data_IF_756287332209
#
_entry.id   IF_756287332209
#
_cell.length_a   1.000
_cell.length_b   1.000
_cell.length_c   1.000
_cell.angle_alpha   90.00
_cell.angle_beta   90.00
_cell.angle_gamma   90.00
#
_symmetry.space_group_name_H-M   'P 1'
#
loop_
_entity.id
_entity.type
_entity.pdbx_description
1 polymer ?
#
# COMPACT_ATOMS: atom_id res chain seq x y z
N UNK A 1 -16.55 -1.73 -1.29
CA UNK A 1 -16.05 -2.63 -0.25
C UNK A 1 -15.36 -0.95 0.42
N UNK A 2 -14.81 -1.55 1.62
CA UNK A 2 -14.62 -0.86 2.98
C UNK A 2 -12.83 -1.34 3.49
N UNK A 3 -12.01 -0.08 3.87
CA UNK A 3 -10.87 -0.94 4.49
C UNK A 3 -11.48 -0.80 5.68
N UNK A 4 -10.43 -1.90 6.01
CA UNK A 4 -10.00 -1.90 7.59
C UNK A 4 -8.33 -2.27 8.29
N UNK A 5 -8.44 -1.75 9.42
CA UNK A 5 -6.92 -2.27 9.86
C UNK A 5 -7.31 -3.46 11.01
N UNK A 6 -6.22 -4.08 11.57
CA UNK A 6 -5.84 -4.81 12.60
C UNK A 6 -4.69 -4.87 13.43
N UNK A 7 -4.53 -3.90 14.42
CA UNK A 7 -3.49 -3.57 15.66
C UNK A 7 -3.75 -4.38 16.74
N UNK A 8 -3.08 -5.11 17.44
CA UNK A 8 -3.33 -5.85 18.31
C UNK A 8 -3.27 -4.76 19.71
N UNK A 9 -4.05 -4.93 20.80
CA UNK A 9 -4.10 -4.16 21.72
C UNK A 9 -4.58 -2.22 21.23
N UNK A 10 -5.23 -1.97 20.04
CA UNK A 10 -5.80 -0.66 19.69
C UNK A 10 -6.65 -1.04 20.40
N UNK A 11 -7.28 -0.11 20.77
CA UNK A 11 -8.63 1.06 21.02
C UNK A 11 -9.15 1.30 19.52
N UNK A 12 -10.48 1.35 19.96
CA UNK A 12 -11.35 1.52 18.89
C UNK A 12 -11.10 2.86 18.36
N UNK A 13 -10.74 4.11 19.11
CA UNK A 13 -10.39 5.52 18.67
C UNK A 13 -9.29 5.37 18.05
N UNK A 14 -8.05 4.33 18.40
CA UNK A 14 -6.83 4.54 17.76
C UNK A 14 -6.81 3.90 16.29
N UNK A 15 -7.91 2.37 16.24
CA UNK A 15 -8.02 2.08 14.67
C UNK A 15 -8.83 2.64 13.60
N UNK A 16 -9.47 4.06 14.20
CA UNK A 16 -10.54 5.19 13.48
C UNK A 16 -9.24 5.74 13.16
N UNK A 17 -8.02 6.70 14.17
CA UNK A 17 -7.13 7.47 13.16
C UNK A 17 -6.58 6.30 12.78
N UNK A 18 -6.52 5.49 12.58
CA UNK A 18 -5.30 4.17 11.83
C UNK A 18 -6.28 4.22 9.73
N UNK A 19 -7.61 4.26 10.01
CA UNK A 19 -8.44 3.98 9.12
C UNK A 19 -8.54 5.45 8.01
N UNK A 20 -8.82 6.78 9.07
CA UNK A 20 -8.48 7.82 8.58
C UNK A 20 -7.38 8.12 8.08
N UNK A 21 -6.12 7.92 8.67
CA UNK A 21 -4.88 8.05 7.74
C UNK A 21 -4.61 7.71 6.54
N UNK A 22 -5.15 6.09 6.18
CA UNK A 22 -4.78 5.12 5.24
C UNK A 22 -5.93 5.66 4.52
N UNK A 23 -7.47 6.05 4.68
CA UNK A 23 -8.00 6.53 3.47
C UNK A 23 -7.42 8.07 3.04
N UNK A 24 -6.82 8.80 3.36
CA UNK A 24 -6.31 9.78 3.32
C UNK A 24 -5.03 9.79 2.11
N UNK A 25 -4.18 8.48 2.45
CA UNK A 25 -3.25 8.30 1.45
C UNK A 25 -3.65 7.79 0.18
N UNK A 26 -5.08 7.42 0.09
CA UNK A 26 -5.70 6.49 -1.15
C UNK A 26 -6.05 8.09 -2.00
N UNK A 27 -6.70 8.94 -1.21
CA UNK A 27 -7.47 9.74 -1.45
C UNK A 27 -6.68 11.20 -2.29
N UNK A 28 -5.24 11.15 -1.83
CA UNK A 28 -4.15 12.07 -2.33
C UNK A 28 -3.74 11.27 -3.40
N UNK A 29 -3.14 9.50 -3.66
CA UNK A 29 -2.77 9.16 -4.33
C UNK A 29 -3.88 8.98 -5.99
N UNK A 30 -5.32 9.68 -5.90
CA UNK A 30 -6.40 9.22 -6.71
C UNK A 30 -6.94 8.40 -6.97
N UNK A 31 -6.25 7.00 -5.78
CA UNK A 31 -6.62 5.65 -5.95
C UNK A 31 -7.19 5.27 -4.90
N UNK A 32 -8.24 4.25 -5.94
CA UNK A 32 -9.44 3.84 -4.95
C UNK A 32 -8.94 2.50 -4.10
N UNK A 33 -9.31 2.08 -2.53
CA UNK A 33 -8.96 0.70 -1.99
C UNK A 33 -8.75 -0.40 -2.65
N UNK A 34 -10.45 -0.72 -3.77
CA UNK A 34 -10.24 -1.80 -4.69
C UNK A 34 -9.27 -1.51 -5.89
N UNK A 35 -8.67 -0.60 -6.41
CA UNK A 35 -7.46 -0.33 -7.31
C UNK A 35 -6.53 -0.80 -6.80
N UNK A 36 -6.03 -0.05 -5.57
CA UNK A 36 -5.21 -0.90 -4.84
C UNK A 36 -4.77 -2.34 -4.46
N UNK A 37 -6.17 -2.68 -3.97
CA UNK A 37 -6.00 -4.35 -3.95
C UNK A 37 -5.87 -5.11 -5.35
N UNK A 38 -6.62 -4.87 -5.99
CA UNK A 38 -6.39 -5.47 -7.35
C UNK A 38 -4.73 -5.18 -7.57
N UNK A 39 -4.61 -4.58 -7.62
CA UNK A 39 -3.21 -4.53 -8.51
C UNK A 39 -2.19 -4.81 -7.46
N UNK A 40 -2.09 -4.79 -6.41
CA UNK A 40 -1.32 -6.05 -5.32
C UNK A 40 -1.49 -7.13 -5.80
N UNK A 41 -2.64 -7.75 -5.95
CA UNK A 41 -3.07 -9.03 -6.48
C UNK A 41 -2.55 -9.65 -7.81
N UNK A 42 -2.36 -8.58 -8.73
CA UNK A 42 -1.12 -8.87 -10.31
C UNK A 42 -0.29 -8.89 -9.71
N UNK A 43 0.23 -7.91 -8.53
CA UNK A 43 1.94 -7.77 -8.53
C UNK A 43 2.25 -9.14 -7.80
N UNK A 44 1.16 -9.60 -6.88
CA UNK A 44 1.45 -10.97 -6.30
C UNK A 44 1.78 -11.98 -6.82
N UNK A 45 0.94 -12.42 -7.87
CA UNK A 45 0.44 -13.69 -8.86
C UNK A 45 1.95 -13.29 -9.97
N UNK A 46 2.19 -12.24 -9.88
CA UNK A 46 3.51 -11.95 -11.01
C UNK A 46 4.57 -12.69 -9.77
N UNK A 47 4.90 -12.51 -8.90
CA UNK A 47 6.05 -12.78 -8.09
C UNK A 47 5.67 -14.38 -7.62
N UNK A 48 4.59 -14.63 -7.32
CA UNK A 48 4.11 -16.17 -7.62
C UNK A 48 4.50 -17.22 -8.78
N UNK A 49 4.57 -16.23 -10.11
CA UNK A 49 4.99 -17.51 -11.15
C UNK A 49 6.53 -16.93 -11.25
N UNK A 50 6.99 -16.60 -10.53
CA UNK A 50 9.12 -16.40 -10.23
C UNK A 50 9.03 -15.40 -11.22
N UNK A 51 8.57 -14.21 -11.03
CA UNK A 51 8.62 -12.88 -11.98
C UNK A 51 8.97 -13.07 -13.50
N UNK A 52 8.17 -14.12 -13.53
CA UNK A 52 8.11 -14.10 -15.25
C UNK A 52 7.42 -13.01 -16.17
N UNK A 53 7.74 -13.03 -17.32
CA UNK A 53 7.19 -12.44 -18.21
C UNK A 53 7.57 -10.28 -18.16
N UNK A 54 6.18 -10.09 -18.30
CA UNK A 54 6.35 -8.25 -18.71
C UNK A 54 6.36 -7.65 -17.19
N UNK A 55 6.98 -7.15 -16.85
CA UNK A 55 7.15 -6.49 -15.41
C UNK A 55 5.29 -5.54 -15.53
N UNK A 56 4.36 -5.39 -14.53
CA UNK A 56 3.40 -4.90 -14.36
C UNK A 56 3.77 -3.30 -13.66
N UNK A 57 4.69 -2.59 -14.73
CA UNK A 57 4.89 -1.46 -13.52
C UNK A 57 3.90 -0.58 -12.78
N UNK A 58 2.53 -0.21 -13.65
CA UNK A 58 1.48 0.47 -13.44
C UNK A 58 1.06 0.01 -12.26
N UNK A 59 0.66 -1.53 -11.85
CA UNK A 59 0.33 -2.52 -10.83
C UNK A 59 1.51 -2.05 -9.76
N UNK A 60 2.29 -2.18 -9.88
CA UNK A 60 3.48 -1.58 -9.09
C UNK A 60 3.65 -0.52 -8.43
N UNK A 61 3.58 0.40 -8.83
CA UNK A 61 2.71 1.93 -8.94
C UNK A 61 2.22 1.90 -7.94
N UNK A 62 1.16 1.93 -8.22
CA UNK A 62 -0.06 1.46 -7.23
C UNK A 62 -0.52 0.83 -6.07
N UNK A 63 0.37 -0.63 -5.97
CA UNK A 63 0.71 -1.00 -4.81
C UNK A 63 1.40 -0.72 -3.87
N UNK A 64 2.27 0.25 -4.24
CA UNK A 64 3.34 1.30 -3.23
C UNK A 64 2.01 2.46 -2.96
N UNK A 65 1.35 2.75 -3.11
CA UNK A 65 -0.03 2.97 -2.29
C UNK A 65 -0.52 2.70 -1.52
N UNK A 66 -0.90 1.21 -1.44
CA UNK A 66 -1.31 0.19 -0.60
C UNK A 66 -0.24 0.43 0.84
N UNK A 67 0.92 0.13 0.53
CA UNK A 67 2.26 0.15 1.08
C UNK A 67 2.31 1.00 2.41
N UNK A 68 1.98 2.53 1.57
CA UNK A 68 1.62 3.57 2.17
C UNK A 68 0.85 3.70 2.97
N UNK A 69 -0.55 3.61 2.48
CA UNK A 69 -1.29 3.28 3.74
C UNK A 69 -1.50 2.84 4.60
N UNK A 70 -0.87 1.62 4.93
CA UNK A 70 -0.67 0.45 5.61
C UNK A 70 0.48 1.29 6.49
N UNK A 71 1.38 1.92 6.16
CA UNK A 71 2.11 2.24 7.07
C UNK A 71 1.97 3.59 7.82
N UNK A 72 0.81 4.53 6.80
CA UNK A 72 0.17 5.50 7.39
C UNK A 72 -0.81 5.23 8.58
N UNK A 73 -1.46 4.35 8.55
CA UNK A 73 -2.79 3.32 9.68
C UNK A 73 -1.78 3.22 10.72
N UNK A 74 -0.85 2.36 10.56
CA UNK A 74 0.29 2.02 11.75
C UNK A 74 0.57 3.47 12.88
N UNK A 75 0.81 4.17 12.12
CA UNK A 75 1.63 5.58 12.57
C UNK A 75 0.86 6.39 12.90
N UNK A 76 -0.41 6.35 12.72
CA UNK A 76 -1.55 7.20 13.45
C UNK A 76 -2.53 6.28 14.51
N UNK A 77 -2.77 4.68 14.55
CA UNK A 77 -3.18 4.03 15.12
C UNK A 77 -2.33 4.05 16.38
N UNK A 78 -1.30 3.63 16.02
CA UNK A 78 -0.10 3.96 17.53
C UNK A 78 0.33 4.93 17.74
N UNK A 79 -0.25 6.04 17.60
CA UNK A 79 0.40 7.15 18.01
C UNK A 79 0.38 7.59 20.14
N UNK A 80 1.72 7.89 20.14
CA UNK A 80 1.72 7.57 21.16
C UNK A 80 2.21 6.29 22.28
N UNK A 81 2.63 5.18 21.20
CA UNK A 81 2.90 3.78 22.09
C UNK A 81 4.16 3.88 22.08
N UNK A 82 4.78 3.11 23.13
CA UNK A 82 6.29 2.78 22.86
C UNK A 82 6.58 1.97 21.49
N UNK A 83 7.76 2.43 21.10
CA UNK A 83 8.38 2.05 20.35
C UNK A 83 8.46 0.30 19.93
N UNK A 84 8.34 -0.94 21.13
CA UNK A 84 8.20 -2.10 20.99
C UNK A 84 6.98 -2.15 21.01
N UNK A 85 5.78 -1.66 21.12
CA UNK A 85 4.96 -2.41 21.00
C UNK A 85 3.87 -1.48 19.49
N UNK A 86 4.78 -0.81 18.92
CA UNK A 86 4.25 -0.27 17.70
C UNK A 86 4.22 -2.23 16.43
N UNK A 87 3.13 -2.30 15.83
CA UNK A 87 4.00 -3.42 14.80
C UNK A 87 4.27 -2.97 13.47
N UNK A 88 4.69 -3.69 12.72
CA UNK A 88 5.82 -3.61 11.45
C UNK A 88 4.52 -2.84 10.69
N UNK A 89 3.27 -3.24 10.67
CA UNK A 89 2.47 -3.28 9.66
C UNK A 89 0.91 -3.42 10.20
N UNK A 90 -0.36 -2.99 10.07
CA UNK A 90 -1.41 -2.35 10.55
C UNK A 90 -2.23 -3.62 10.31
N UNK A 91 -1.88 -4.30 9.44
CA UNK A 91 -2.94 -5.62 9.04
C UNK A 91 -4.02 -5.05 7.91
N UNK A 92 -3.29 -3.92 6.78
CA UNK A 92 -4.92 -3.13 6.36
C UNK A 92 -5.83 -4.67 5.38
N UNK A 93 -6.49 -4.69 5.41
CA UNK A 93 -7.64 -5.47 4.50
C UNK A 93 -8.78 -4.46 4.02
N UNK A 94 -9.21 -5.24 2.65
CA UNK A 94 -10.44 -4.46 2.00
C UNK A 94 -11.73 -5.83 2.33
N UNK A 95 -12.66 -5.41 2.66
CA UNK A 95 -13.85 -6.16 3.12
C UNK A 95 -14.70 -5.49 2.35
N UNK A 96 -15.83 -6.36 2.14
CA UNK A 96 -16.96 -6.03 1.62
C UNK A 96 -17.83 -6.44 2.95
N UNK A 97 -18.66 -5.38 3.09
CA UNK A 97 -19.88 -5.59 4.20
C UNK A 97 -20.50 -6.41 3.21
N UNK A 98 -21.05 -7.07 4.54
CA UNK A 98 -22.51 -8.15 4.02
C UNK A 98 -23.26 -7.42 3.43
N UNK A 99 -24.30 -7.24 2.41
CA UNK A 99 -25.01 -6.80 1.90
C UNK A 99 -26.42 -7.00 2.72
N UNK A 100 -26.59 -6.49 3.74
CA UNK A 100 -27.97 -6.90 4.89
C UNK A 100 -29.10 -7.63 4.16
N UNK A 101 -29.47 -8.48 3.19
CA UNK A 101 -29.82 -8.67 2.73
C UNK A 101 -31.52 -9.01 3.23
N UNK A 102 -32.33 -7.92 3.72
CA UNK A 102 -33.31 -7.95 4.09
C UNK A 102 -34.47 -8.95 3.30
N UNK A 103 -34.10 -10.25 3.12
CA UNK A 103 -35.23 -11.23 2.49
C UNK A 103 -36.39 -10.97 3.08
N UNK A 104 -37.60 -10.34 2.14
CA UNK A 104 -38.73 -10.58 2.26
C UNK A 104 -38.97 -12.05 2.06
N UNK A 105 -39.74 -13.07 3.35
CA UNK A 105 -39.75 -14.21 3.10
C UNK A 105 -40.94 -15.15 1.96
N UNK A 106 -40.31 -15.60 0.97
CA UNK A 106 -40.79 -15.84 -0.15
C UNK A 106 -40.13 -16.81 -0.95
N UNK A 107 -40.97 -18.21 -1.12
CA UNK A 107 -40.53 -19.91 -1.43
C UNK A 107 -39.57 -19.72 -2.63
N UNK A 108 -39.04 -20.89 -2.91
CA UNK A 108 -38.20 -21.08 -3.36
C UNK A 108 -38.38 -20.56 -5.20
N UNK A 109 -36.75 -20.49 -5.75
CA UNK A 109 -36.97 -21.21 -7.11
C UNK A 109 -35.56 -20.95 -7.87
N UNK A 110 -34.97 -21.78 -8.21
CA UNK A 110 -33.82 -22.25 -8.94
C UNK A 110 -32.17 -21.30 -9.21
N UNK A 111 -31.08 -21.76 -9.28
CA UNK A 111 -30.00 -21.65 -10.08
C UNK A 111 -29.52 -19.82 -10.19
N UNK A 112 -28.23 -20.26 -9.73
CA UNK A 112 -27.50 -19.22 -10.31
C UNK A 112 -25.91 -19.15 -9.75
N UNK A 113 -24.96 -18.98 -10.83
CA UNK A 113 -23.62 -19.81 -10.60
C UNK A 113 -22.75 -19.07 -9.03
N UNK A 114 -22.24 -20.50 -8.91
CA UNK A 114 -21.09 -19.93 -7.46
C UNK A 114 -19.91 -19.60 -8.27
N UNK A 115 -19.50 -18.03 -7.88
CA UNK A 115 -18.09 -18.08 -8.17
C UNK A 115 -17.37 -18.29 -7.10
N UNK A 116 -16.30 -18.96 -7.37
CA UNK A 116 -15.33 -19.17 -6.12
C UNK A 116 -15.38 -18.43 -5.34
N UNK A 117 -15.08 -18.06 -3.64
CA UNK A 117 -14.79 -17.51 -2.44
C UNK A 117 -13.26 -17.21 -3.09
N UNK A 118 -13.00 -15.53 -3.43
CA UNK A 118 -11.46 -15.22 -3.06
C UNK A 118 -10.63 -15.92 -1.73
N UNK A 119 -9.72 -16.29 -1.70
CA UNK A 119 -9.18 -16.96 -0.62
C UNK A 119 -8.45 -15.89 0.19
N UNK A 120 -8.48 -15.82 1.29
CA UNK A 120 -8.03 -14.92 2.48
C UNK A 120 -6.37 -14.86 2.18
N UNK A 121 -5.64 -13.30 2.32
CA UNK A 121 -4.32 -13.67 1.81
C UNK A 121 -3.47 -13.00 3.29
N UNK A 122 -2.71 -14.28 2.89
CA UNK A 122 -1.70 -14.59 4.06
C UNK A 122 -0.72 -13.76 4.69
N UNK A 123 -0.51 -12.84 5.13
CA UNK A 123 0.58 -11.75 5.97
C UNK A 123 2.09 -11.90 5.78
N UNK A 124 2.35 -12.27 4.32
CA UNK A 124 3.92 -12.62 4.24
C UNK A 124 5.30 -11.93 3.31
N UNK A 125 4.22 -11.00 2.48
CA UNK A 125 4.53 -10.16 1.82
C UNK A 125 5.02 -8.77 1.93
N UNK A 126 4.95 -8.25 3.25
CA UNK A 126 5.33 -7.15 3.41
C UNK A 126 7.00 -6.85 3.63
N UNK A 127 7.58 -7.95 3.60
CA UNK A 127 8.96 -7.79 4.10
C UNK A 127 10.53 -7.63 2.65
N UNK A 128 9.41 -8.60 1.80
CA UNK A 128 10.62 -8.51 0.24
C UNK A 128 10.79 -6.88 -0.78
N UNK A 129 9.37 -6.50 -0.71
CA UNK A 129 9.19 -5.75 -1.60
C UNK A 129 9.93 -4.06 -1.27
N UNK A 130 10.65 -4.10 0.38
CA UNK A 130 11.23 -3.03 0.42
C UNK A 130 12.67 -2.81 0.50
N UNK A 131 13.28 -4.10 -0.13
CA UNK A 131 14.66 -4.76 -0.04
C UNK A 131 14.93 -3.89 -1.53
N UNK A 132 14.10 -4.44 -2.83
CA UNK A 132 14.34 -3.81 -3.87
C UNK A 132 13.72 -2.32 -4.43
N UNK A 133 13.13 -1.58 -3.96
CA UNK A 133 13.07 -0.16 -4.22
C UNK A 133 14.22 0.63 -3.27
N UNK A 134 14.81 0.38 -2.22
CA UNK A 134 16.02 0.97 -1.08
C UNK A 134 17.24 0.87 -2.57
N UNK A 135 17.33 -0.29 -3.48
CA UNK A 135 18.21 -0.33 -4.20
C UNK A 135 18.12 0.86 -5.47
N UNK A 136 17.26 0.91 -5.79
CA UNK A 136 16.88 1.75 -6.96
C UNK A 136 16.91 3.20 -6.51
N UNK A 137 16.87 3.84 -5.53
CA UNK A 137 16.76 5.09 -5.34
C UNK A 137 18.25 5.11 -4.69
N UNK A 138 19.22 4.23 -4.69
CA UNK A 138 20.91 4.47 -4.55
C UNK A 138 21.26 5.13 -6.10
N UNK A 139 20.77 4.09 -6.87
CA UNK A 139 21.36 4.34 -8.13
C UNK A 139 21.20 5.59 -8.96
N UNK A 140 20.16 6.00 -9.09
CA UNK A 140 19.69 7.49 -9.61
C UNK A 140 20.41 9.08 -8.47
N UNK A 141 20.56 8.58 -7.61
CA UNK A 141 22.04 9.52 -6.77
C UNK A 141 22.52 9.70 -7.37
N UNK A 142 23.64 8.85 -7.66
CA UNK A 142 24.84 8.55 -7.99
C UNK A 142 25.50 9.31 -9.44
N UNK A 143 24.08 9.61 -10.35
CA UNK A 143 23.89 9.81 -11.98
C UNK A 143 23.66 11.52 -11.73
N UNK A 144 23.67 12.38 -10.58
CA UNK A 144 23.40 13.83 -10.51
C UNK A 144 24.65 14.62 -9.70
N UNK A 145 25.77 14.10 -9.38
CA UNK A 145 26.71 14.96 -8.80
C UNK A 145 28.26 15.20 -10.05
N UNK A 146 28.07 14.71 -11.33
CA UNK A 146 29.19 14.84 -11.71
C UNK A 146 28.48 16.29 -13.24
N UNK A 147 28.47 16.46 -12.93
CA UNK A 147 27.77 17.92 -14.08
C UNK A 147 27.62 19.22 -13.24
N UNK A 148 28.25 20.09 -12.77
CA UNK A 148 28.41 21.68 -12.14
C UNK A 148 29.41 21.95 -12.07
N UNK A 149 30.50 22.35 -12.71
CA UNK A 149 31.96 23.54 -12.73
C UNK A 149 31.11 24.46 -12.66
N UNK A 150 30.55 25.09 -12.17
CA UNK A 150 30.46 26.92 -12.20
C UNK A 150 32.05 27.67 -13.19
N UNK A 151 31.82 28.88 -13.58
CA UNK A 151 32.95 29.78 -14.00
C UNK A 151 33.69 30.44 -12.99
N UNK A 152 34.67 30.43 -12.79
CA UNK A 152 35.41 31.56 -11.12
C UNK A 152 35.82 32.67 -12.53
N UNK A 153 34.75 33.91 -12.35
CA UNK A 153 35.63 35.41 -12.66
C UNK A 153 36.02 35.64 -11.15
N UNK A 154 37.35 36.20 -11.29
CA UNK A 154 38.27 37.67 -10.77
C UNK A 154 39.37 37.87 -11.93
N UNK A 155 39.14 39.35 -12.25
CA UNK A 155 39.60 40.44 -11.48
C UNK A 155 41.15 40.83 -12.26
N UNK A 156 40.86 41.77 -12.46
CA UNK A 156 42.25 43.09 -12.32
C UNK A 156 43.47 42.75 -12.56
N UNK A 157 44.04 43.77 -13.16
CA UNK A 157 45.50 44.62 -12.65
C UNK A 157 46.69 43.91 -13.80
N UNK A 158 47.37 44.35 -14.39
CA UNK A 158 48.96 45.22 -14.40
C UNK A 158 48.83 45.82 -15.66
N UNK A 159 49.38 47.08 -15.41
CA UNK A 159 50.06 48.02 -16.61
C UNK A 159 50.30 47.50 -17.37
#
# INVERSE_FOLDING_TARGET
MTITIRVEGAQPEEIVRGLLAAQEVFDKAGVTPDQAATARFVVEGWDIRGFTGKVPEEELAICTVWDEADRAAVLACCAGWAADKVPDSADLELVREPQRSASPRRKSAANGCFRPPMPAFSKRCARKATLTMAARKMRLLSCLTIGIRTPHRRRAEAI
#
